data_IF_360778806574
#
_entry.id   IF_360778806574
#
_cell.length_a   1.000
_cell.length_b   1.000
_cell.length_c   1.000
_cell.angle_alpha   90.00
_cell.angle_beta   90.00
_cell.angle_gamma   90.00
#
_symmetry.space_group_name_H-M   'P 1'
#
loop_
_entity.id
_entity.type
_entity.pdbx_description
1 polymer ?
#
# COMPACT_ATOMS: atom_id res chain seq x y z
N UNK A 1 -0.20 6.67 -4.57
CA UNK A 1 0.25 7.48 -5.76
C UNK A 1 -1.33 7.34 -6.61
N UNK A 2 -1.91 8.34 -7.00
CA UNK A 2 -3.41 8.33 -7.25
C UNK A 2 -3.17 8.03 -8.89
N UNK A 3 -3.05 6.94 -8.94
CA UNK A 3 -3.31 6.75 -10.77
C UNK A 3 -4.14 7.61 -11.67
N UNK A 4 -3.82 8.50 -11.94
CA UNK A 4 -5.36 8.77 -12.89
C UNK A 4 -5.86 8.03 -13.22
N UNK A 5 -7.42 8.09 -13.94
CA UNK A 5 -8.08 7.04 -15.08
C UNK A 5 -7.54 7.58 -16.32
N UNK A 6 -6.13 6.79 -16.60
CA UNK A 6 -5.11 6.32 -17.61
C UNK A 6 -6.31 5.27 -18.75
N UNK A 7 -6.85 5.21 -19.12
CA UNK A 7 -7.99 4.94 -20.01
C UNK A 7 -7.09 3.87 -20.95
N UNK A 8 -5.69 4.06 -21.04
CA UNK A 8 -4.70 3.21 -21.31
C UNK A 8 -4.15 2.08 -20.85
N UNK A 9 -5.23 0.99 -21.33
CA UNK A 9 -4.61 -0.29 -20.73
C UNK A 9 -3.46 -0.81 -20.90
N UNK A 10 -2.46 -0.55 -22.47
CA UNK A 10 -1.49 -0.38 -22.59
C UNK A 10 0.04 0.20 -21.80
N UNK A 11 -0.66 1.45 -21.29
CA UNK A 11 0.11 2.50 -20.36
C UNK A 11 0.23 1.30 -18.85
N UNK A 12 -0.99 0.76 -18.41
CA UNK A 12 -0.89 -0.09 -17.03
C UNK A 12 -0.18 -1.03 -17.40
N UNK A 13 0.09 -1.63 -18.17
CA UNK A 13 0.84 -2.90 -18.43
C UNK A 13 2.42 -2.50 -18.76
N UNK A 14 2.66 -1.32 -19.34
CA UNK A 14 3.98 -1.27 -19.55
C UNK A 14 4.69 -0.55 -17.74
N UNK A 15 3.92 0.37 -17.17
CA UNK A 15 4.32 0.36 -15.74
C UNK A 15 3.95 -0.60 -15.19
N UNK A 16 3.50 -1.26 -15.02
CA UNK A 16 3.86 -2.29 -13.91
C UNK A 16 4.67 -3.42 -14.32
N UNK A 17 4.94 -3.91 -15.38
CA UNK A 17 6.08 -4.46 -15.96
C UNK A 17 7.44 -3.63 -16.26
N UNK A 18 7.35 -2.65 -15.77
CA UNK A 18 8.62 -1.25 -14.93
C UNK A 18 8.96 -2.01 -13.48
N UNK A 19 8.03 -1.35 -12.68
CA UNK A 19 7.87 -1.99 -11.45
C UNK A 19 8.44 -3.06 -10.98
N UNK A 20 7.27 -3.89 -11.59
CA UNK A 20 8.43 -5.43 -10.91
C UNK A 20 9.63 -5.80 -11.47
N UNK A 21 9.97 -4.90 -12.20
CA UNK A 21 11.88 -5.29 -13.22
C UNK A 21 12.14 -4.27 -12.07
N UNK A 22 11.86 -3.89 -10.85
CA UNK A 22 12.59 -3.02 -10.28
C UNK A 22 13.62 -3.60 -9.20
N UNK A 23 15.07 -3.31 -9.54
CA UNK A 23 16.52 -3.99 -9.20
C UNK A 23 15.77 -4.09 -7.22
N UNK A 24 15.96 -4.84 -6.51
CA UNK A 24 15.75 -4.96 -4.69
C UNK A 24 14.11 -4.70 -4.77
N UNK A 25 13.46 -4.78 -5.72
CA UNK A 25 11.78 -4.82 -5.40
C UNK A 25 11.81 -6.30 -4.80
N UNK A 26 11.15 -6.59 -3.36
CA UNK A 26 10.30 -8.03 -3.08
C UNK A 26 8.99 -7.82 -2.76
N UNK A 27 8.01 -8.59 -3.20
CA UNK A 27 7.05 -9.19 -3.76
C UNK A 27 6.37 -9.81 -2.79
N UNK A 28 5.02 -9.62 -1.76
CA UNK A 28 4.89 -10.13 -0.36
C UNK A 28 3.89 -10.60 -0.80
N UNK A 29 4.06 -12.48 -0.36
CA UNK A 29 2.28 -13.32 -0.61
C UNK A 29 1.30 -12.37 0.39
N UNK A 30 0.13 -12.40 0.11
CA UNK A 30 -1.07 -12.49 0.59
C UNK A 30 -1.88 -13.81 0.93
N UNK A 31 -1.67 -13.88 2.19
CA UNK A 31 -2.05 -15.14 3.16
C UNK A 31 -3.37 -15.22 4.12
N UNK A 32 -4.06 -16.12 4.31
CA UNK A 32 -5.22 -16.00 5.36
C UNK A 32 -5.34 -15.13 6.49
N UNK A 33 -4.05 -14.83 6.85
CA UNK A 33 -4.25 -14.40 7.98
C UNK A 33 -4.38 -12.86 7.86
N UNK A 34 -3.55 -12.11 6.91
CA UNK A 34 -3.76 -10.86 6.13
C UNK A 34 -5.29 -10.46 6.23
N UNK A 35 -6.22 -11.29 5.72
CA UNK A 35 -7.48 -11.27 5.63
C UNK A 35 -8.32 -10.81 6.99
N UNK A 36 -8.20 -11.33 7.84
CA UNK A 36 -8.33 -11.43 9.37
C UNK A 36 -7.76 -9.77 10.15
N UNK A 37 -6.69 -9.73 9.82
CA UNK A 37 -5.59 -8.43 10.49
C UNK A 37 -6.44 -7.14 9.73
N UNK A 38 -6.63 -7.12 8.34
CA UNK A 38 -7.42 -5.78 7.31
C UNK A 38 -8.70 -5.58 8.50
N UNK A 39 -9.29 -7.05 8.31
CA UNK A 39 -10.69 -7.03 8.72
C UNK A 39 -10.46 -6.02 10.41
N UNK A 40 -9.90 -6.17 11.30
CA UNK A 40 -9.80 -5.79 12.26
C UNK A 40 -9.54 -4.33 12.27
N UNK A 41 -8.03 -3.66 11.24
CA UNK A 41 -7.71 -2.67 11.13
C UNK A 41 -8.82 -2.05 10.17
N UNK A 42 -10.12 -2.54 9.72
CA UNK A 42 -11.25 -1.87 9.59
C UNK A 42 -11.92 -1.06 10.18
N UNK A 43 -12.34 -2.18 11.21
CA UNK A 43 -12.85 -2.26 12.54
C UNK A 43 -12.31 -0.54 13.68
N UNK A 44 -11.24 -0.82 13.34
CA UNK A 44 -10.26 0.10 14.23
C UNK A 44 -10.38 1.83 13.48
N UNK A 45 -10.02 1.76 12.15
CA UNK A 45 -9.89 2.35 11.56
C UNK A 45 -10.62 2.64 10.60
N UNK A 46 -11.82 3.46 10.73
CA UNK A 46 -12.81 3.45 9.68
C UNK A 46 -12.60 4.06 8.44
N UNK A 47 -11.69 4.37 8.12
CA UNK A 47 -11.36 5.55 7.22
C UNK A 47 -10.42 4.48 5.68
N UNK A 48 -9.77 3.75 6.64
CA UNK A 48 -9.24 2.78 5.57
C UNK A 48 -10.19 1.70 4.94
N UNK A 49 -9.98 1.65 3.66
CA UNK A 49 -10.36 1.31 3.16
C UNK A 49 -9.94 -0.58 2.53
N UNK A 50 -11.16 -1.51 1.98
CA UNK A 50 -10.40 -2.76 2.18
C UNK A 50 -8.85 -3.23 1.38
N UNK A 51 -8.83 -2.62 0.34
CA UNK A 51 -7.32 -3.21 0.09
C UNK A 51 -5.97 -2.09 1.01
N UNK A 52 -6.66 -0.97 1.50
CA UNK A 52 -5.51 -0.37 2.23
C UNK A 52 -5.38 -0.94 3.40
N UNK A 53 -6.08 -1.53 4.19
CA UNK A 53 -5.72 -2.42 4.85
C UNK A 53 -5.73 -3.06 4.79
N UNK A 54 -5.52 -4.18 3.73
CA UNK A 54 -4.84 -5.28 3.58
C UNK A 54 -3.00 -4.82 3.35
N UNK A 55 -3.10 -3.77 2.75
CA UNK A 55 -1.42 -3.53 2.18
C UNK A 55 -0.92 -2.94 3.66
N UNK A 56 -1.55 -2.69 4.87
CA UNK A 56 -1.11 -2.43 6.10
C UNK A 56 -1.01 -3.85 6.42
N UNK A 57 -2.04 -4.75 6.69
CA UNK A 57 -1.90 -5.86 7.05
C UNK A 57 -0.77 -6.69 6.84
N UNK A 58 -0.31 -6.40 5.38
CA UNK A 58 0.89 -7.51 4.87
C UNK A 58 2.19 -6.70 5.49
N UNK A 59 2.27 -5.59 5.13
CA UNK A 59 3.59 -4.75 5.68
C UNK A 59 3.76 -4.80 6.90
N UNK A 60 3.08 -4.77 7.97
CA UNK A 60 2.85 -4.85 9.38
C UNK A 60 3.62 -6.50 9.58
N UNK A 61 2.75 -7.55 8.73
CA UNK A 61 3.59 -9.26 9.35
C UNK A 61 4.73 -9.11 8.32
N UNK A 62 5.05 -8.36 7.65
CA UNK A 62 6.64 -8.22 7.06
C UNK A 62 7.89 -7.55 7.86
N UNK A 63 7.04 -6.94 9.25
CA UNK A 63 8.03 -5.61 9.99
C UNK A 63 8.44 -4.63 9.39
N UNK A 64 7.60 -4.37 8.07
CA UNK A 64 7.36 -3.09 7.43
C UNK A 64 6.65 -2.43 8.55
N UNK A 65 6.93 -1.13 9.02
CA UNK A 65 6.02 0.04 9.77
C UNK A 65 6.06 1.49 8.84
N UNK A 66 6.78 1.46 7.83
CA UNK A 66 6.60 2.76 7.05
C UNK A 66 5.96 2.28 5.68
N UNK A 67 4.88 3.63 4.94
CA UNK A 67 4.56 3.51 3.67
C UNK A 67 4.66 4.24 2.98
N UNK A 68 5.19 4.69 1.76
CA UNK A 68 5.43 5.51 1.24
C UNK A 68 3.82 5.97 0.17
N UNK A 69 2.96 6.62 0.48
CA UNK A 69 1.16 6.48 -0.27
C UNK A 69 1.27 7.92 -0.02
N UNK A 70 0.33 8.49 -1.34
CA UNK A 70 -0.41 10.10 -1.33
C UNK A 70 -1.40 9.74 -0.88
N UNK A 71 -1.98 8.74 -0.09
CA UNK A 71 -3.24 8.49 0.90
C UNK A 71 -3.14 8.74 2.18
N UNK A 72 -3.91 10.14 2.37
CA UNK A 72 -3.87 10.23 3.69
C UNK A 72 -4.70 9.68 4.70
N UNK A 73 -5.43 8.23 4.56
CA UNK A 73 -5.91 7.80 5.26
C UNK A 73 -5.40 6.51 6.16
N UNK A 74 -3.73 6.94 5.26
CA UNK A 74 -2.90 5.72 6.33
C UNK A 74 -2.22 6.84 7.62
N UNK A 75 -2.43 7.74 7.64
CA UNK A 75 -2.13 8.54 9.41
C UNK A 75 -2.95 8.17 10.02
N UNK A 76 -4.28 7.32 9.42
CA UNK A 76 -5.28 7.02 10.53
C UNK A 76 -4.90 5.77 11.67
N UNK A 77 -3.79 5.28 11.05
CA UNK A 77 -3.19 4.05 11.12
C UNK A 77 -1.61 4.23 12.43
N UNK A 78 -1.83 4.67 13.90
CA UNK A 78 -0.78 4.87 14.86
C UNK A 78 0.52 3.56 14.27
N UNK A 79 0.07 2.53 13.93
CA UNK A 79 1.39 1.64 13.88
C UNK A 79 2.07 1.66 12.29
N UNK A 80 1.43 2.33 11.51
CA UNK A 80 2.44 2.73 10.47
C UNK A 80 2.37 4.08 9.89
N UNK A 81 3.78 4.37 9.74
CA UNK A 81 3.62 5.78 9.64
C UNK A 81 3.92 6.02 8.17
N UNK A 82 3.31 7.03 7.29
CA UNK A 82 2.60 7.41 6.17
C UNK A 82 3.87 8.36 5.74
N UNK A 83 4.84 7.72 4.73
CA UNK A 83 5.81 8.74 4.02
C UNK A 83 5.19 9.42 3.09
N UNK A 84 4.70 10.72 3.03
CA UNK A 84 4.20 11.74 1.91
C UNK A 84 5.22 11.33 0.62
N UNK A 85 4.87 11.41 -1.05
CA UNK A 85 6.02 11.38 -1.70
C UNK A 85 6.82 12.85 -2.05
N UNK A 86 6.43 13.84 -1.43
CA UNK A 86 6.44 15.10 -1.50
C UNK A 86 7.66 14.84 -0.54
N UNK A 87 7.91 14.46 0.25
CA UNK A 87 8.86 14.01 1.47
C UNK A 87 10.07 13.35 0.79
N UNK A 88 10.35 12.92 -0.25
CA UNK A 88 11.22 11.58 -0.81
C UNK A 88 11.48 12.69 -1.77
N UNK A 89 11.45 14.02 -1.76
CA UNK A 89 11.87 14.81 -3.32
C UNK A 89 13.56 15.13 -3.15
N UNK A 90 14.46 14.87 -3.62
CA UNK A 90 15.97 15.20 -3.30
C UNK A 90 16.16 17.03 -3.08
#
# INVERSE_FOLDING_TARGET
>A
MRLRKLSDHQTALRETSRIVSLPHLTILDVKPKHMVAALDLMQHHPRLRPRDALHAAVAMDAGVYSIVSSDPDFDAVPELGRVALEALRP
#
